data_IF_144851238960
#
_entry.id   IF_144851238960
#
_cell.length_a   1.000
_cell.length_b   1.000
_cell.length_c   1.000
_cell.angle_alpha   90.00
_cell.angle_beta   90.00
_cell.angle_gamma   90.00
#
_symmetry.space_group_name_H-M   'P 1'
#
loop_
_entity.id
_entity.type
_entity.pdbx_description
1 polymer ?
#
# COMPACT_ATOMS: atom_id res chain seq x y z
N UNK A 1 21.74 22.29 34.30
CA UNK A 1 21.23 22.06 32.68
C UNK A 1 20.95 21.06 32.01
N UNK A 2 19.44 20.57 31.82
CA UNK A 2 19.28 19.02 31.81
C UNK A 2 19.41 19.08 30.12
N UNK A 3 19.54 18.08 29.50
CA UNK A 3 19.41 18.36 27.69
C UNK A 3 18.11 17.50 27.62
N UNK A 4 17.33 18.15 26.88
CA UNK A 4 15.90 17.25 26.52
C UNK A 4 16.83 16.62 25.25
N UNK A 5 16.82 15.13 25.37
CA UNK A 5 16.77 14.95 23.77
C UNK A 5 15.36 14.73 23.41
N UNK A 6 15.46 15.56 22.73
CA UNK A 6 14.19 14.88 21.75
C UNK A 6 13.93 14.18 20.66
N UNK A 7 13.64 12.81 21.17
CA UNK A 7 13.56 11.51 20.36
C UNK A 7 13.32 12.15 18.94
N UNK A 8 13.87 11.44 17.74
CA UNK A 8 12.71 11.95 16.03
C UNK A 8 11.71 11.16 16.22
N UNK A 9 11.00 11.78 15.51
CA UNK A 9 9.82 10.62 14.99
C UNK A 9 10.11 8.93 14.31
N UNK A 10 9.21 8.52 14.17
CA UNK A 10 9.51 6.96 13.58
C UNK A 10 9.60 7.05 12.40
N UNK A 11 11.01 6.64 11.75
CA UNK A 11 10.98 6.50 10.25
C UNK A 11 11.82 5.19 10.01
N UNK A 12 11.29 4.21 8.88
CA UNK A 12 11.84 2.79 8.87
C UNK A 12 10.90 1.71 8.24
N UNK A 13 11.54 0.65 7.67
CA UNK A 13 10.77 -0.72 7.42
C UNK A 13 10.03 -1.15 8.63
N UNK A 14 8.14 -1.33 8.03
CA UNK A 14 7.83 -2.12 9.33
C UNK A 14 6.41 -2.79 8.67
N UNK A 15 5.65 -3.53 9.47
CA UNK A 15 4.84 -4.35 8.91
C UNK A 15 3.80 -3.69 9.63
N UNK A 16 2.77 -2.71 9.42
CA UNK A 16 1.52 -2.44 10.15
C UNK A 16 0.50 -3.31 10.21
N UNK A 17 -0.33 -3.01 10.92
CA UNK A 17 -1.26 -3.86 11.19
C UNK A 17 -2.37 -3.37 11.83
N UNK A 18 -3.18 -2.98 10.75
CA UNK A 18 -4.84 -1.76 10.56
C UNK A 18 -5.81 -3.05 11.26
N UNK A 19 -6.19 -2.48 12.28
CA UNK A 19 -7.34 -3.22 13.18
C UNK A 19 -7.59 -4.51 13.54
N UNK A 20 -6.70 -5.29 13.25
CA UNK A 20 -6.39 -6.94 13.31
C UNK A 20 -6.56 -7.17 11.86
N UNK A 21 -6.79 -6.29 11.07
CA UNK A 21 -7.57 -7.68 9.44
C UNK A 21 -6.97 -7.35 8.98
N UNK A 22 -6.29 -5.75 8.67
CA UNK A 22 -5.55 -5.02 7.28
C UNK A 22 -4.02 -4.82 7.79
N UNK A 23 -2.98 -5.93 6.99
CA UNK A 23 -1.44 -6.03 7.41
C UNK A 23 -0.91 -4.84 5.97
N UNK A 24 -0.15 -4.22 6.17
CA UNK A 24 0.52 -3.09 5.51
C UNK A 24 2.01 -3.03 5.66
N UNK A 25 3.02 -4.14 5.00
CA UNK A 25 4.24 -3.99 4.92
C UNK A 25 4.60 -2.51 3.83
N UNK A 26 5.63 -2.15 4.88
CA UNK A 26 6.08 -0.58 3.82
C UNK A 26 7.32 -0.07 4.37
N UNK A 27 7.79 0.83 3.68
CA UNK A 27 8.24 2.29 4.28
C UNK A 27 7.04 3.09 5.03
N UNK A 28 7.77 3.27 6.24
CA UNK A 28 6.99 3.77 7.49
C UNK A 28 7.49 5.64 7.96
N UNK A 29 6.84 6.57 8.15
CA UNK A 29 7.32 7.58 8.79
C UNK A 29 5.82 8.24 9.11
N UNK A 30 6.22 9.06 10.01
CA UNK A 30 5.31 10.12 10.86
C UNK A 30 4.89 11.26 9.78
N UNK A 31 3.79 11.63 9.54
CA UNK A 31 3.38 12.72 9.00
C UNK A 31 2.66 13.71 9.73
N UNK A 32 2.46 14.84 9.54
CA UNK A 32 1.10 15.84 9.57
C UNK A 32 0.14 15.89 8.28
N UNK A 33 -1.19 15.29 8.00
CA UNK A 33 -2.13 15.92 7.23
C UNK A 33 -3.23 16.40 7.79
N UNK A 34 -3.69 17.92 7.28
CA UNK A 34 -4.98 18.12 7.79
C UNK A 34 -5.32 18.42 9.56
N UNK A 35 -3.74 18.91 10.21
CA UNK A 35 -3.65 18.90 11.38
C UNK A 35 -3.96 17.99 11.88
N UNK A 36 -3.91 16.71 11.34
CA UNK A 36 -3.71 15.47 12.19
C UNK A 36 -2.55 14.47 12.11
N UNK A 37 -2.09 13.91 12.94
CA UNK A 37 -0.98 13.39 12.70
C UNK A 37 -1.05 11.92 12.43
N UNK A 38 -0.29 11.23 11.05
CA UNK A 38 -1.10 10.34 10.36
C UNK A 38 0.74 9.20 10.39
N UNK A 39 0.17 8.15 10.01
CA UNK A 39 1.57 6.97 9.71
C UNK A 39 1.01 7.50 8.53
N UNK A 40 2.05 7.68 7.30
CA UNK A 40 2.72 7.24 6.05
C UNK A 40 3.17 6.02 5.54
N UNK A 41 2.59 5.20 4.83
CA UNK A 41 2.67 4.08 4.54
C UNK A 41 3.32 3.69 2.82
N UNK A 42 4.76 3.48 2.22
CA UNK A 42 4.84 3.58 1.34
C UNK A 42 4.87 1.97 1.04
N UNK A 43 3.95 1.28 0.58
CA UNK A 43 3.92 -0.32 -0.18
C UNK A 43 4.94 0.20 -1.16
N UNK A 44 5.61 -1.66 -1.34
CA UNK A 44 6.51 -1.04 -2.47
C UNK A 44 5.80 -2.52 -3.50
N UNK A 45 5.73 -2.19 -4.63
CA UNK A 45 5.05 -2.49 -5.78
C UNK A 45 5.53 -3.20 -7.12
N UNK A 46 4.84 -3.64 -8.21
CA UNK A 46 5.25 -3.97 -9.37
C UNK A 46 6.31 -5.08 -9.34
N UNK A 47 6.71 -5.69 -10.38
CA UNK A 47 7.54 -6.72 -10.09
C UNK A 47 9.07 -6.54 -9.60
N UNK A 48 9.58 -5.48 -10.05
CA UNK A 48 10.92 -5.19 -9.19
C UNK A 48 10.36 -4.80 -7.95
N UNK A 49 9.56 -3.95 -7.56
CA UNK A 49 9.47 -3.14 -6.33
C UNK A 49 9.95 -1.91 -6.62
N UNK A 50 10.16 -1.45 -8.25
CA UNK A 50 10.25 -0.15 -8.06
C UNK A 50 9.34 1.12 -7.65
N UNK A 51 8.04 0.87 -7.82
CA UNK A 51 7.16 1.42 -7.51
C UNK A 51 6.63 1.49 -6.40
N UNK A 52 6.07 2.03 -5.45
CA UNK A 52 4.85 2.61 -4.46
C UNK A 52 3.82 2.90 -4.30
N UNK A 53 3.11 2.16 -3.41
CA UNK A 53 1.48 3.00 -3.30
C UNK A 53 1.62 3.66 -1.98
N UNK A 54 1.37 4.73 -1.61
CA UNK A 54 1.21 5.43 -0.49
C UNK A 54 -0.48 5.55 0.01
N UNK A 55 -0.59 4.82 1.30
CA UNK A 55 -1.64 4.91 1.99
C UNK A 55 -0.93 5.62 3.42
N UNK A 56 -2.28 6.23 4.09
CA UNK A 56 -2.22 7.28 5.29
C UNK A 56 -2.92 6.57 6.50
N UNK A 57 -2.42 6.04 7.43
CA UNK A 57 -3.52 5.87 8.11
C UNK A 57 -3.42 6.67 9.76
N UNK A 58 -4.06 6.81 10.62
CA UNK A 58 -4.16 7.65 12.26
C UNK A 58 -3.44 6.88 13.07
N UNK A 59 -2.93 7.14 14.16
CA UNK A 59 -2.56 6.23 15.11
C UNK A 59 -3.24 5.45 15.98
N UNK A 60 -4.16 5.83 15.71
CA UNK A 60 -5.62 5.22 16.72
C UNK A 60 -6.37 3.76 15.17
N UNK A 61 -5.97 3.61 14.47
CA UNK A 61 -6.43 2.39 13.22
C UNK A 61 -5.22 1.17 13.59
N UNK A 62 -3.72 1.50 14.36
CA UNK A 62 -2.55 0.94 14.35
C UNK A 62 -3.08 -0.06 15.88
N UNK A 63 -3.31 -1.76 15.13
CA UNK A 63 -3.41 -1.99 15.99
C UNK A 63 -2.09 -2.67 16.37
N UNK A 64 -0.73 -2.81 15.53
CA UNK A 64 0.42 -3.15 15.19
C UNK A 64 1.26 -2.41 14.64
N UNK A 65 2.62 -2.21 14.97
CA UNK A 65 3.96 -1.52 13.89
C UNK A 65 4.86 -2.61 14.39
N UNK A 66 5.16 -3.41 12.89
CA UNK A 66 6.77 -4.31 13.55
C UNK A 66 7.41 -3.50 12.76
N UNK A 67 8.47 -3.31 13.22
CA UNK A 67 9.31 -2.92 12.26
C UNK A 67 10.54 -3.91 11.98
N UNK A 68 11.47 -3.98 10.67
CA UNK A 68 11.48 -4.79 9.93
C UNK A 68 13.05 -4.36 8.88
N UNK A 69 13.53 -5.37 8.33
CA UNK A 69 14.40 -4.77 6.95
C UNK A 69 13.71 -4.27 6.21
N UNK A 70 14.28 -3.70 5.03
CA UNK A 70 13.64 -3.82 3.49
C UNK A 70 13.10 -4.84 2.82
N UNK A 71 14.31 -5.75 2.94
CA UNK A 71 13.92 -7.21 2.07
C UNK A 71 12.86 -7.83 2.87
N UNK A 72 12.65 -8.28 3.82
CA UNK A 72 11.71 -8.53 4.85
C UNK A 72 10.42 -7.87 4.34
N UNK A 73 10.39 -6.52 4.54
CA UNK A 73 8.72 -5.89 4.17
C UNK A 73 8.38 -6.13 2.66
N UNK A 74 9.21 -5.68 1.91
CA UNK A 74 9.53 -5.79 0.03
C UNK A 74 8.92 -7.52 0.08
N UNK A 75 9.36 -8.40 0.61
CA UNK A 75 8.92 -10.03 0.46
C UNK A 75 7.54 -10.04 0.72
N UNK A 76 7.35 -9.75 1.70
CA UNK A 76 5.59 -9.83 2.55
C UNK A 76 4.94 -8.77 1.26
N UNK A 77 5.36 -7.68 0.84
CA UNK A 77 4.29 -6.83 0.31
C UNK A 77 4.24 -7.68 -1.16
N UNK A 78 4.70 -8.36 -1.72
CA UNK A 78 5.00 -8.89 -2.83
C UNK A 78 3.98 -10.53 -3.03
N UNK A 79 4.82 -11.16 -1.33
CA UNK A 79 3.64 -12.30 -1.29
C UNK A 79 2.18 -12.23 -1.09
N UNK A 80 2.12 -10.80 -0.37
CA UNK A 80 0.43 -10.68 -0.29
C UNK A 80 -0.54 -10.23 -1.01
N UNK A 81 0.61 -8.87 -1.76
CA UNK A 81 -0.32 -8.58 -2.84
C UNK A 81 0.08 -8.92 -4.61
N UNK A 82 0.51 -9.67 -4.78
CA UNK A 82 1.74 -9.84 -5.63
C UNK A 82 2.16 -8.48 -6.64
N UNK A 83 0.91 -8.04 -7.43
CA UNK A 83 1.80 -6.72 -8.38
C UNK A 83 1.21 -5.67 -7.56
N UNK A 84 0.16 -5.54 -6.81
CA UNK A 84 -0.69 -4.10 -6.43
C UNK A 84 -1.94 -4.27 -5.46
N UNK A 85 -1.34 -3.40 -4.06
CA UNK A 85 -2.80 -3.67 -3.56
C UNK A 85 -3.88 -2.47 -3.67
N UNK A 86 -4.08 -2.00 -4.85
CA UNK A 86 -5.09 -0.98 -5.54
C UNK A 86 -5.58 -1.14 -5.84
N UNK A 87 -7.30 -0.98 -5.28
CA UNK A 87 -8.29 -1.44 -6.13
C UNK A 87 -8.71 -1.92 -7.79
N UNK A 88 -8.68 -2.99 -8.42
CA UNK A 88 -8.57 -3.48 -9.68
C UNK A 88 -9.92 -3.03 -10.49
N UNK A 89 -10.85 -2.47 -9.90
CA UNK A 89 -12.18 -1.96 -10.27
C UNK A 89 -12.72 -1.01 -9.18
N UNK A 90 -12.62 0.98 -9.57
CA UNK A 90 -13.15 1.44 -8.96
C UNK A 90 -14.87 1.30 -9.23
N UNK A 91 -15.34 1.60 -7.78
CA UNK A 91 -17.04 1.03 -8.60
C UNK A 91 -17.44 1.92 -9.13
N UNK A 92 -16.85 3.36 -9.80
CA UNK A 92 -17.61 3.78 -10.85
C UNK A 92 -17.09 3.66 -12.22
N UNK A 93 -15.86 2.80 -12.28
CA UNK A 93 -15.18 2.81 -13.80
C UNK A 93 -15.79 1.33 -14.44
N UNK A 94 -17.21 2.24 -15.40
CA UNK A 94 -17.27 1.52 -16.72
C UNK A 94 -16.75 1.95 -17.73
N UNK A 95 -15.82 1.24 -18.01
CA UNK A 95 -15.14 0.83 -19.48
C UNK A 95 -16.22 1.74 -20.55
N UNK A 96 -15.96 2.14 -21.21
CA UNK A 96 -16.74 2.20 -22.69
C UNK A 96 -16.76 1.44 -23.79
N UNK A 97 -17.76 0.94 -23.25
CA UNK A 97 -17.55 -0.41 -24.56
C UNK A 97 -17.43 0.79 -26.19
N UNK A 98 -16.41 -0.01 -26.78
CA UNK A 98 -16.09 0.71 -28.09
C UNK A 98 -16.81 -0.47 -29.09
N UNK A 99 -16.97 0.29 -29.91
CA UNK A 99 -17.56 -1.17 -31.27
C UNK A 99 -16.74 -2.22 -32.05
N UNK A 100 -15.14 -1.80 -31.60
CA UNK A 100 -14.28 -2.44 -31.84
C UNK A 100 -13.79 -4.37 -31.28
N UNK A 101 -15.24 -3.91 -29.91
CA UNK A 101 -14.70 -5.42 -29.52
C UNK A 101 -16.09 -6.17 -30.28
N UNK A 102 -16.58 -5.87 -31.25
CA UNK A 102 -17.45 -7.12 -31.85
C UNK A 102 -17.46 -7.67 -33.08
N UNK A 103 -15.46 -8.17 -33.13
CA UNK A 103 -14.99 -9.09 -33.86
C UNK A 103 -15.10 -10.16 -33.38
N UNK A 104 -16.23 -10.70 -32.97
CA UNK A 104 -16.35 -12.28 -32.45
C UNK A 104 -16.49 -12.97 -33.91
N UNK A 105 -14.93 -13.66 -34.37
CA UNK A 105 -15.05 -14.44 -35.59
C UNK A 105 -15.96 -15.81 -35.10
N UNK A 106 -16.81 -15.86 -35.50
CA UNK A 106 -18.06 -16.59 -36.33
C UNK A 106 -18.02 -17.57 -36.96
N UNK A 107 -16.72 -17.62 -37.84
CA UNK A 107 -15.93 -18.89 -38.83
C UNK A 107 -15.00 -19.75 -37.83
N UNK A 108 -16.39 -20.57 -37.08
CA UNK A 108 -15.67 -21.97 -36.75
C UNK A 108 -16.70 -22.63 -37.30
N UNK A 109 -16.23 -23.96 -37.82
CA UNK A 109 -16.75 -25.16 -38.70
C UNK A 109 -17.46 -25.65 -37.91
N UNK A 110 -18.77 -26.33 -37.61
CA UNK A 110 -18.67 -27.54 -36.95
C UNK A 110 -18.23 -28.79 -37.07
#
# INVERSE_FOLDING_TARGET
MTTETTASAFEGWAILELMGHRVRPGFVKEVEIAASKMLRVDIPVGEAGEEYVTEYYGGGAVYSLRPTTEEIARRSARERYGADPRPVRPVDYRPAITSEDEEVDDDRPF
#
